data_IF_225332564469
#
_entry.id   IF_225332564469
#
_cell.length_a   1.000
_cell.length_b   1.000
_cell.length_c   1.000
_cell.angle_alpha   90.00
_cell.angle_beta   90.00
_cell.angle_gamma   90.00
#
_symmetry.space_group_name_H-M   'P 1'
#
loop_
_entity.id
_entity.type
_entity.pdbx_description
1 polymer ?
#
# COMPACT_ATOMS: atom_id res chain seq x y z
N UNK A 1 -25.90 15.98 -2.08
CA UNK A 1 -24.85 15.60 -2.99
C UNK A 1 -25.57 14.71 -3.65
N UNK A 2 -26.28 13.72 -3.45
CA UNK A 2 -26.80 12.24 -3.74
C UNK A 2 -27.74 12.72 -4.99
N UNK A 3 -28.84 13.88 -4.27
CA UNK A 3 -29.62 14.31 -5.60
C UNK A 3 -29.43 14.61 -6.96
N UNK A 4 -27.90 15.88 -6.82
CA UNK A 4 -27.66 15.99 -7.96
C UNK A 4 -26.79 15.57 -9.06
N UNK A 5 -26.10 13.87 -7.59
CA UNK A 5 -25.27 12.78 -8.85
C UNK A 5 -26.06 12.28 -9.62
N UNK A 6 -27.43 12.19 -9.01
CA UNK A 6 -28.46 11.51 -9.67
C UNK A 6 -29.38 11.71 -10.97
N UNK A 7 -29.46 13.06 -10.59
CA UNK A 7 -30.06 14.01 -11.77
C UNK A 7 -29.03 14.28 -12.58
N UNK A 8 -27.49 14.70 -12.61
CA UNK A 8 -26.38 14.86 -13.60
C UNK A 8 -26.36 12.55 -14.23
N UNK A 9 -26.76 11.74 -13.69
CA UNK A 9 -26.62 10.65 -14.28
C UNK A 9 -27.72 10.58 -15.20
N UNK A 10 -28.91 10.65 -14.79
CA UNK A 10 -30.30 10.80 -15.86
C UNK A 10 -30.41 11.74 -17.04
N UNK A 11 -29.44 12.60 -16.86
CA UNK A 11 -29.29 13.82 -17.61
C UNK A 11 -28.25 13.11 -18.90
N UNK A 12 -26.95 12.67 -18.00
CA UNK A 12 -26.01 11.97 -19.13
C UNK A 12 -26.49 10.88 -20.12
N UNK A 13 -27.38 10.29 -19.75
CA UNK A 13 -28.22 9.22 -20.36
C UNK A 13 -28.39 9.89 -22.12
N UNK A 14 -29.33 10.57 -21.53
CA UNK A 14 -29.89 11.58 -22.92
C UNK A 14 -28.63 11.65 -23.90
N UNK A 15 -27.77 11.72 -23.65
CA UNK A 15 -26.66 11.85 -24.71
C UNK A 15 -25.49 10.33 -25.27
N UNK A 16 -26.13 9.64 -24.56
CA UNK A 16 -25.19 8.38 -25.20
C UNK A 16 -25.53 8.12 -26.43
N UNK A 17 -26.18 8.69 -27.58
CA UNK A 17 -26.05 8.45 -28.71
C UNK A 17 -25.09 9.25 -29.52
N UNK A 18 -24.57 10.66 -28.44
CA UNK A 18 -23.57 10.70 -29.55
C UNK A 18 -22.39 11.13 -28.50
N UNK A 19 -21.87 9.83 -27.58
CA UNK A 19 -20.74 9.61 -27.22
C UNK A 19 -20.17 8.90 -27.92
N UNK A 20 -18.50 9.08 -28.81
CA UNK A 20 -17.75 7.71 -28.72
C UNK A 20 -17.40 6.93 -27.98
N UNK A 21 -17.46 5.42 -28.03
CA UNK A 21 -17.25 4.81 -26.73
C UNK A 21 -15.97 3.94 -27.43
N UNK A 22 -15.19 4.23 -28.54
CA UNK A 22 -14.30 3.69 -29.42
C UNK A 22 -13.36 3.11 -28.32
N UNK A 23 -12.93 4.44 -27.61
CA UNK A 23 -11.47 4.28 -26.67
C UNK A 23 -12.02 3.46 -25.28
N UNK A 24 -13.00 4.04 -24.70
CA UNK A 24 -13.52 2.97 -23.83
C UNK A 24 -13.68 1.31 -24.05
N UNK A 25 -14.37 0.84 -25.27
CA UNK A 25 -14.35 -0.58 -25.80
C UNK A 25 -12.95 -1.35 -26.34
N UNK A 26 -12.11 0.09 -26.88
CA UNK A 26 -10.39 -0.88 -26.89
C UNK A 26 -9.92 -1.23 -25.76
N UNK A 27 -10.36 -0.24 -24.63
CA UNK A 27 -10.09 -0.39 -22.94
C UNK A 27 -10.02 -1.61 -22.65
N UNK A 28 -11.62 -1.93 -22.86
CA UNK A 28 -12.15 -3.11 -22.45
C UNK A 28 -11.44 -4.38 -22.73
N UNK A 29 -11.48 -3.99 -24.51
CA UNK A 29 -10.60 -5.53 -25.09
C UNK A 29 -9.63 -5.69 -24.61
N UNK A 30 -8.48 -4.74 -24.73
CA UNK A 30 -7.42 -4.77 -23.77
C UNK A 30 -7.71 -5.32 -22.38
N UNK A 31 -8.24 -5.26 -21.61
CA UNK A 31 -8.56 -5.38 -19.99
C UNK A 31 -9.00 -6.78 -20.07
N UNK A 32 -10.00 -7.26 -20.89
CA UNK A 32 -10.50 -8.86 -21.17
C UNK A 32 -9.16 -9.98 -21.10
N UNK A 33 -8.68 -9.15 -22.81
CA UNK A 33 -7.46 -10.20 -22.96
C UNK A 33 -6.41 -10.27 -22.04
N UNK A 34 -6.10 -8.79 -21.35
CA UNK A 34 -5.08 -9.35 -20.30
C UNK A 34 -5.61 -10.05 -18.94
N UNK A 35 -7.33 -10.46 -18.43
CA UNK A 35 -7.71 -10.97 -17.88
C UNK A 35 -7.62 -12.52 -17.66
N UNK A 36 -8.21 -12.73 -19.02
CA UNK A 36 -7.98 -14.11 -19.14
C UNK A 36 -6.42 -14.45 -19.26
N UNK A 37 -5.60 -13.73 -19.72
CA UNK A 37 -3.93 -14.45 -19.44
C UNK A 37 -3.58 -14.43 -18.54
N UNK A 38 -4.21 -13.21 -17.29
CA UNK A 38 -3.42 -13.60 -16.13
C UNK A 38 -4.12 -15.08 -15.50
N UNK A 39 -5.74 -14.84 -15.59
CA UNK A 39 -6.60 -15.99 -14.98
C UNK A 39 -5.02 -17.24 -15.68
N UNK A 40 -5.23 -17.77 -17.23
CA UNK A 40 -5.13 -18.84 -17.84
C UNK A 40 -3.50 -19.19 -17.12
N UNK A 41 -1.85 -17.96 -16.94
CA UNK A 41 -1.54 -18.30 -16.42
C UNK A 41 -1.32 -18.90 -15.22
N UNK A 42 -2.30 -18.13 -13.94
CA UNK A 42 -2.46 -18.59 -12.91
C UNK A 42 -2.96 -19.96 -12.34
N UNK A 43 -3.61 -20.18 -12.89
CA UNK A 43 -4.14 -21.78 -13.46
C UNK A 43 -2.42 -22.61 -13.68
N UNK A 44 -2.63 -22.32 -14.77
CA UNK A 44 -0.93 -23.23 -15.43
C UNK A 44 -0.48 -23.26 -14.13
N UNK A 45 0.18 -21.96 -13.51
CA UNK A 45 1.56 -21.77 -12.61
C UNK A 45 1.04 -22.84 -11.09
N UNK A 46 -0.14 -23.23 -10.96
CA UNK A 46 -0.40 -23.01 -9.41
C UNK A 46 -0.80 -24.89 -10.32
N UNK A 47 -0.74 -25.42 -11.13
CA UNK A 47 -0.92 -26.63 -11.19
C UNK A 47 0.29 -27.25 -11.52
N UNK A 48 1.44 -26.86 -12.02
CA UNK A 48 2.77 -26.87 -12.10
C UNK A 48 3.60 -26.89 -10.73
N UNK A 49 2.76 -26.19 -10.13
CA UNK A 49 3.21 -26.31 -8.77
C UNK A 49 2.43 -27.37 -7.75
N UNK A 50 1.84 -28.43 -8.40
CA UNK A 50 1.24 -29.07 -7.99
C UNK A 50 0.16 -29.19 -7.38
N UNK A 51 -0.56 -28.68 -7.03
CA UNK A 51 -1.91 -27.72 -7.15
C UNK A 51 -3.51 -28.30 -7.35
N UNK A 52 -3.74 -29.19 -7.08
CA UNK A 52 -5.27 -29.37 -7.34
C UNK A 52 -6.85 -28.33 -7.96
N UNK A 53 -6.31 -27.69 -9.43
CA UNK A 53 -7.60 -26.68 -9.33
C UNK A 53 -8.81 -27.13 -9.62
N UNK A 54 -9.11 -28.06 -10.04
CA UNK A 54 -10.11 -28.78 -9.61
C UNK A 54 -10.79 -29.25 -8.06
N UNK A 55 -9.53 -29.09 -7.31
CA UNK A 55 -10.33 -28.93 -5.88
C UNK A 55 -10.57 -27.31 -5.34
N UNK A 56 -12.09 -27.26 -4.74
CA UNK A 56 -12.24 -25.52 -4.95
C UNK A 56 -11.36 -24.99 -3.31
N UNK A 57 -11.29 -25.93 -2.87
CA UNK A 57 -11.22 -25.45 -1.20
C UNK A 57 -9.40 -25.16 -1.55
N UNK A 58 -8.56 -26.33 -2.30
CA UNK A 58 -7.23 -26.39 -2.29
C UNK A 58 -6.77 -24.88 -3.08
N UNK A 59 -7.73 -24.92 -4.12
CA UNK A 59 -7.61 -23.39 -4.93
C UNK A 59 -7.93 -22.58 -4.68
N UNK A 60 -8.54 -22.11 -3.52
CA UNK A 60 -8.93 -21.30 -2.36
C UNK A 60 -8.13 -20.86 -1.44
N UNK A 61 -7.01 -21.59 -0.89
CA UNK A 61 -6.30 -21.73 -0.08
C UNK A 61 -4.58 -21.28 -0.85
N UNK A 62 -4.40 -21.92 -2.38
CA UNK A 62 -3.77 -21.75 -2.93
C UNK A 62 -3.20 -20.14 -3.56
N UNK A 63 -4.33 -19.76 -3.74
CA UNK A 63 -4.66 -18.28 -4.08
C UNK A 63 -4.65 -17.29 -2.93
N UNK A 64 -4.91 -17.65 -1.93
CA UNK A 64 -5.13 -16.69 -0.42
C UNK A 64 -3.49 -16.55 -0.03
N UNK A 65 -3.18 -17.87 -0.02
CA UNK A 65 -1.32 -17.88 0.70
C UNK A 65 -0.88 -17.70 0.01
N UNK A 66 -0.62 -17.71 -1.70
CA UNK A 66 0.03 -16.68 -2.68
C UNK A 66 0.03 -14.96 -2.65
N UNK A 67 -0.73 -14.48 -2.00
CA UNK A 67 -1.90 -13.27 -2.23
C UNK A 67 -1.86 -12.72 -3.96
N UNK A 68 -1.78 -11.55 -3.94
CA UNK A 68 -2.24 -10.77 -4.97
C UNK A 68 -1.15 -9.49 -5.50
N UNK A 69 -0.07 -9.55 -5.14
CA UNK A 69 1.46 -9.22 -5.41
C UNK A 69 2.43 -9.83 -5.92
N UNK A 70 2.02 -11.23 -5.02
CA UNK A 70 2.52 -12.24 -5.72
C UNK A 70 2.46 -13.02 -7.28
N UNK A 71 1.19 -13.18 -6.84
CA UNK A 71 0.43 -13.59 -8.18
C UNK A 71 0.47 -12.87 -9.26
N UNK A 72 0.36 -11.26 -9.03
CA UNK A 72 0.65 -10.59 -10.35
C UNK A 72 2.14 -10.23 -10.99
N UNK A 73 3.19 -10.05 -9.77
CA UNK A 73 4.46 -10.56 -10.51
C UNK A 73 4.81 -11.38 -11.23
N UNK A 74 4.33 -12.45 -11.04
CA UNK A 74 4.58 -14.05 -11.63
C UNK A 74 3.39 -14.80 -12.40
N UNK A 75 2.34 -13.79 -12.44
CA UNK A 75 1.70 -14.67 -13.46
C UNK A 75 1.03 -13.18 -14.57
N UNK A 76 1.21 -11.60 -14.39
CA UNK A 76 0.51 -10.83 -14.51
C UNK A 76 0.61 -10.52 -16.07
N UNK A 77 -0.91 -9.80 -16.96
CA UNK A 77 -0.55 -10.01 -18.08
C UNK A 77 0.23 -8.73 -18.61
N UNK A 78 0.55 -7.97 -17.74
CA UNK A 78 1.75 -7.09 -18.13
C UNK A 78 2.90 -7.67 -18.73
N UNK A 79 3.78 -6.46 -19.43
CA UNK A 79 5.14 -7.00 -19.59
C UNK A 79 6.16 -6.87 -18.39
N UNK A 80 7.15 -7.56 -18.80
CA UNK A 80 8.10 -7.69 -17.43
C UNK A 80 8.99 -6.79 -17.88
N UNK A 81 9.32 -5.36 -16.44
CA UNK A 81 9.74 -4.49 -16.01
C UNK A 81 10.63 -4.37 -14.95
N UNK A 82 11.71 -4.55 -14.51
CA UNK A 82 11.81 -4.98 -13.37
C UNK A 82 11.97 -3.03 -12.29
N UNK A 83 12.32 -2.22 -13.43
CA UNK A 83 12.34 -0.73 -12.72
C UNK A 83 10.64 -0.61 -12.65
N UNK A 84 9.90 -1.04 -12.87
CA UNK A 84 8.82 -0.93 -12.49
C UNK A 84 7.82 -1.42 -10.79
N UNK A 85 7.54 -0.68 -10.57
CA UNK A 85 7.09 -1.40 -8.98
C UNK A 85 5.68 -2.41 -9.58
N UNK A 86 6.33 -3.54 -8.36
CA UNK A 86 5.69 -5.06 -8.80
C UNK A 86 6.27 -5.68 -9.64
N UNK A 87 7.72 -4.84 -10.36
CA UNK A 87 8.04 -6.35 -11.49
C UNK A 87 7.74 -6.15 -12.96
N UNK A 88 5.95 -5.56 -13.08
CA UNK A 88 5.25 -5.72 -14.42
C UNK A 88 4.82 -4.25 -14.71
N UNK A 89 4.67 -4.12 -15.73
CA UNK A 89 3.73 -2.40 -16.28
C UNK A 89 2.56 -3.48 -16.70
N UNK A 90 0.95 -2.44 -15.93
CA UNK A 90 -0.03 -2.71 -15.89
C UNK A 90 -0.68 -2.52 -17.29
N UNK A 91 -1.76 -3.66 -17.93
CA UNK A 91 -2.12 -3.65 -19.14
C UNK A 91 -2.96 -2.82 -18.99
N UNK A 92 -3.12 -1.64 -18.67
CA UNK A 92 -4.44 -0.60 -17.71
C UNK A 92 -3.88 -0.19 -17.03
N UNK A 93 -3.22 1.31 -16.83
CA UNK A 93 -2.83 1.59 -15.42
C UNK A 93 -4.01 2.49 -14.71
N UNK A 94 -4.36 1.73 -13.35
CA UNK A 94 -5.72 2.50 -12.72
C UNK A 94 -5.36 4.55 -12.33
N UNK A 95 -6.53 4.73 -12.14
CA UNK A 95 -6.20 6.57 -11.80
C UNK A 95 -5.16 6.61 -10.95
N UNK A 96 -5.58 5.82 -9.72
CA UNK A 96 -4.88 5.71 -8.61
C UNK A 96 -3.07 5.74 -8.90
N UNK A 97 -3.05 4.64 -9.68
CA UNK A 97 -1.42 4.31 -10.10
C UNK A 97 -1.13 5.41 -10.77
N UNK A 98 -1.89 6.02 -11.76
CA UNK A 98 -1.42 6.93 -12.18
C UNK A 98 -0.24 8.31 -11.14
N UNK A 99 -1.88 8.72 -10.87
CA UNK A 99 -0.55 9.57 -9.75
C UNK A 99 -0.10 9.45 -8.81
N UNK A 100 0.15 7.72 -8.27
CA UNK A 100 1.18 8.07 -7.56
C UNK A 100 2.49 7.60 -8.34
N UNK A 101 2.10 7.37 -9.60
CA UNK A 101 3.51 7.79 -10.57
C UNK A 101 4.20 9.20 -10.88
N UNK A 102 3.10 9.87 -10.93
CA UNK A 102 3.45 11.60 -11.24
C UNK A 102 3.63 11.92 -10.05
N UNK A 103 2.74 11.65 -8.74
CA UNK A 103 3.81 11.93 -7.39
C UNK A 103 5.09 11.86 -7.60
N UNK A 104 5.46 10.30 -8.22
CA UNK A 104 7.05 10.03 -7.52
C UNK A 104 8.06 11.19 -8.30
N UNK A 105 7.65 11.55 -9.51
CA UNK A 105 8.20 12.62 -10.09
C UNK A 105 8.77 13.63 -9.63
N UNK A 106 7.72 13.94 -8.23
CA UNK A 106 8.12 15.57 -7.41
C UNK A 106 8.53 14.88 -6.41
N UNK A 107 7.91 13.96 -5.59
CA UNK A 107 8.96 13.13 -4.69
C UNK A 107 10.69 13.11 -5.10
N UNK A 108 11.20 12.55 -6.03
CA UNK A 108 12.50 12.68 -6.49
C UNK A 108 13.03 14.23 -6.65
N UNK A 109 12.66 15.49 -7.25
CA UNK A 109 12.61 16.66 -7.13
C UNK A 109 12.79 17.06 -5.71
N UNK A 110 11.69 16.50 -4.62
CA UNK A 110 12.26 17.35 -3.27
C UNK A 110 12.66 16.49 -2.59
N UNK A 111 12.87 15.36 -2.76
CA UNK A 111 14.56 14.38 -1.85
C UNK A 111 15.25 15.34 -2.27
N UNK A 112 15.57 15.82 -3.51
CA UNK A 112 17.23 16.08 -4.27
C UNK A 112 17.31 17.80 -3.21
N UNK A 113 15.89 18.63 -3.71
CA UNK A 113 15.83 20.29 -3.46
C UNK A 113 16.46 19.94 -1.89
N UNK A 114 15.56 18.83 -1.29
CA UNK A 114 15.83 19.10 0.68
C UNK A 114 17.19 18.92 0.95
N UNK A 115 18.08 17.87 0.05
CA UNK A 115 18.59 17.17 0.20
C UNK A 115 18.86 16.14 1.10
N UNK A 116 17.93 15.32 1.38
CA UNK A 116 17.41 14.58 2.18
C UNK A 116 18.13 12.78 1.81
N UNK A 117 18.71 12.80 0.75
CA UNK A 117 19.24 11.56 0.50
C UNK A 117 20.93 11.46 1.24
N UNK A 118 21.55 12.72 1.52
CA UNK A 118 22.63 12.82 2.30
C UNK A 118 22.31 12.61 3.78
N UNK A 119 21.16 12.55 3.96
CA UNK A 119 20.57 12.36 6.07
C UNK A 119 20.30 11.20 6.12
N UNK A 120 19.75 10.37 5.22
CA UNK A 120 18.75 8.99 5.27
C UNK A 120 19.19 8.13 4.85
N UNK A 121 20.65 8.08 4.14
CA UNK A 121 21.16 7.12 3.27
C UNK A 121 21.53 5.90 4.35
N UNK A 122 21.41 4.62 3.63
CA UNK A 122 21.58 3.37 4.71
C UNK A 122 20.75 3.43 5.95
N UNK A 123 19.80 3.82 6.17
CA UNK A 123 18.66 3.76 7.15
C UNK A 123 17.99 2.49 6.63
N UNK A 124 17.62 1.98 7.21
CA UNK A 124 16.29 0.36 7.05
C UNK A 124 15.23 0.74 7.54
N UNK A 125 14.42 0.81 7.03
CA UNK A 125 12.54 0.61 7.61
C UNK A 125 11.49 -0.35 7.57
N UNK A 126 11.20 -0.89 8.10
CA UNK A 126 10.05 -2.22 8.03
C UNK A 126 8.70 -0.59 7.58
N UNK A 127 8.48 -1.02 6.72
CA UNK A 127 6.91 -0.12 6.32
C UNK A 127 5.92 -0.89 5.91
N UNK A 128 4.57 -0.65 6.76
CA UNK A 128 3.36 -1.22 6.84
C UNK A 128 1.92 -0.37 7.03
N UNK A 129 0.97 -0.91 6.24
CA UNK A 129 -0.21 -0.51 6.88
C UNK A 129 -1.39 -0.98 7.56
N UNK A 130 -1.94 -0.30 8.58
CA UNK A 130 -2.67 -0.73 9.28
C UNK A 130 -4.20 -1.44 8.96
N UNK A 131 -4.62 -1.34 8.00
CA UNK A 131 -5.60 -1.65 6.93
C UNK A 131 -5.51 -2.12 5.44
N UNK A 132 -6.04 -2.05 4.92
CA UNK A 132 -6.36 -2.39 3.14
C UNK A 132 -5.96 -0.95 2.58
N UNK A 133 -5.61 -0.01 3.05
CA UNK A 133 -5.58 1.34 2.14
C UNK A 133 -3.86 1.43 2.09
N UNK A 134 -3.17 1.41 0.68
CA UNK A 134 -1.95 1.49 0.60
C UNK A 134 -1.82 2.46 0.39
N UNK A 135 -2.54 3.33 -0.54
CA UNK A 135 -1.74 4.93 -1.27
C UNK A 135 -0.71 5.37 -0.14
N UNK A 136 -1.06 5.99 0.56
CA UNK A 136 -0.01 6.56 1.68
C UNK A 136 1.51 5.56 1.52
N UNK A 137 0.77 4.63 2.12
CA UNK A 137 2.46 3.68 2.45
C UNK A 137 2.68 2.96 1.16
N UNK A 138 2.97 2.94 0.11
CA UNK A 138 3.06 3.54 -1.79
C UNK A 138 3.33 4.38 -1.94
N UNK A 139 3.33 5.54 -1.63
CA UNK A 139 4.13 6.92 -1.86
C UNK A 139 5.44 6.51 -1.00
N UNK A 140 4.86 6.43 0.91
CA UNK A 140 6.46 6.91 1.09
C UNK A 140 6.96 5.74 1.03
N UNK A 141 6.98 4.92 0.75
CA UNK A 141 8.03 3.24 0.03
C UNK A 141 8.72 4.13 -1.35
N UNK A 142 8.02 4.99 -2.02
CA UNK A 142 9.01 5.95 -3.36
C UNK A 142 10.00 6.32 -2.41
N UNK A 143 9.20 7.48 -1.41
CA UNK A 143 10.14 8.38 -0.91
C UNK A 143 11.74 7.96 -0.35
N UNK A 144 11.38 7.02 0.94
CA UNK A 144 12.34 6.75 1.41
C UNK A 144 13.25 5.93 0.16
N UNK A 145 12.86 4.99 -1.11
CA UNK A 145 14.04 4.45 -1.68
C UNK A 145 14.53 5.36 -2.39
N UNK A 146 14.06 6.12 -2.80
CA UNK A 146 14.78 7.80 -3.73
C UNK A 146 15.98 8.37 -2.75
N UNK A 147 15.28 8.48 -1.68
CA UNK A 147 16.32 8.92 -0.55
C UNK A 147 17.38 7.80 -0.28
N UNK A 148 17.58 6.32 -0.07
CA UNK A 148 18.26 5.53 -0.65
C UNK A 148 18.75 5.14 0.75
N UNK A 149 16.68 4.77 1.55
CA UNK A 149 16.82 3.89 2.62
C UNK A 149 15.91 2.59 2.07
N UNK A 150 16.71 1.83 2.90
CA UNK A 150 16.32 0.16 2.43
C UNK A 150 15.10 -0.27 3.06
N UNK A 151 14.24 -0.33 2.18
CA UNK A 151 12.82 -0.28 2.70
C UNK A 151 12.30 -2.44 2.99
N UNK A 152 11.86 -2.76 3.89
CA UNK A 152 11.07 -3.97 4.00
C UNK A 152 9.66 -3.66 4.19
N UNK A 153 8.95 -4.18 3.08
CA UNK A 153 7.35 -3.72 2.94
C UNK A 153 6.90 -4.80 3.57
N UNK A 154 6.16 -5.29 4.66
CA UNK A 154 5.22 -6.64 5.38
C UNK A 154 3.84 -6.31 4.75
N UNK A 155 3.61 -5.14 3.47
CA UNK A 155 2.10 -5.66 3.40
C UNK A 155 1.33 -4.53 3.83
N UNK A 156 0.01 -5.06 4.10
CA UNK A 156 -1.21 -3.82 4.60
C UNK A 156 -2.10 -5.58 5.35
N UNK A 157 -3.00 -4.20 6.27
CA UNK A 157 -3.45 -5.44 7.43
C UNK A 157 -2.58 -5.97 7.86
N UNK A 158 -1.22 -5.63 8.85
CA UNK A 158 -0.40 -5.87 9.29
C UNK A 158 -0.66 -6.01 11.45
N UNK A 159 -0.60 -7.17 11.54
CA UNK A 159 -1.04 -6.95 13.27
C UNK A 159 0.48 -6.72 13.72
N UNK A 160 0.01 -6.24 15.32
CA UNK A 160 1.58 -6.15 15.67
C UNK A 160 2.40 -7.56 15.73
N UNK A 161 2.13 -8.52 16.57
CA UNK A 161 2.59 -9.43 16.62
C UNK A 161 3.47 -10.40 15.35
N UNK A 162 2.89 -9.50 14.06
CA UNK A 162 3.55 -10.06 12.64
C UNK A 162 4.81 -9.00 12.84
N UNK A 163 4.90 -7.52 13.21
CA UNK A 163 6.08 -6.63 12.99
C UNK A 163 7.11 -7.16 14.27
N UNK A 164 6.61 -7.62 15.60
CA UNK A 164 7.60 -8.23 16.03
C UNK A 164 8.52 -9.53 15.48
N UNK A 165 7.71 -10.18 15.09
CA UNK A 165 8.10 -11.34 14.56
C UNK A 165 9.43 -11.13 13.41
N UNK A 166 9.18 -9.81 12.49
CA UNK A 166 10.07 -9.49 11.85
C UNK A 166 11.61 -8.83 12.13
N UNK A 167 11.14 -7.92 13.19
CA UNK A 167 12.18 -7.05 14.04
C UNK A 167 12.93 -7.89 14.86
N UNK A 168 12.95 -9.12 15.31
CA UNK A 168 13.68 -10.42 15.79
C UNK A 168 14.22 -11.04 14.68
N UNK A 169 14.06 -10.83 13.42
CA UNK A 169 14.96 -11.40 12.21
C UNK A 169 15.95 -11.05 11.78
N UNK A 170 15.83 -9.66 12.08
CA UNK A 170 16.73 -8.40 11.42
C UNK A 170 16.70 -7.17 12.09
N UNK A 171 17.71 -6.86 12.03
CA UNK A 171 17.86 -5.15 12.28
C UNK A 171 17.29 -4.10 11.39
N UNK A 172 16.14 -3.48 11.81
CA UNK A 172 15.89 -1.87 11.50
C UNK A 172 16.03 -0.84 12.22
N UNK A 173 16.18 0.34 11.49
CA UNK A 173 16.87 1.72 12.24
C UNK A 173 14.94 2.35 12.76
N UNK A 174 14.19 1.88 12.00
CA UNK A 174 12.68 2.56 12.36
C UNK A 174 11.25 1.67 11.67
N UNK A 175 10.22 1.97 11.98
CA UNK A 175 8.78 1.56 11.86
C UNK A 175 7.78 2.41 11.31
N UNK A 176 8.20 2.43 10.19
CA UNK A 176 7.33 3.36 9.13
C UNK A 176 5.54 2.47 9.16
N UNK A 177 4.64 2.86 9.70
CA UNK A 177 2.92 2.99 9.53
C UNK A 177 2.25 3.66 9.03
N UNK A 178 0.99 3.59 7.89
CA UNK A 178 0.29 4.02 7.61
C UNK A 178 -1.24 3.67 8.34
N UNK A 179 -1.93 4.54 8.58
CA UNK A 179 -3.09 3.88 8.97
C UNK A 179 -4.63 5.17 8.78
N UNK A 180 -5.50 4.23 8.17
CA UNK A 180 -6.73 4.53 7.66
C UNK A 180 -7.61 4.19 8.01
N UNK A 181 -7.76 3.23 9.36
CA UNK A 181 -9.10 2.82 9.65
C UNK A 181 -9.51 3.18 10.78
N UNK A 182 -9.20 3.97 11.28
CA UNK A 182 -9.65 4.75 12.90
C UNK A 182 -9.43 3.85 14.29
N UNK A 183 -8.37 2.84 14.16
CA UNK A 183 -8.37 2.23 15.12
C UNK A 183 -6.23 2.97 15.35
N UNK A 184 -5.65 4.06 15.22
CA UNK A 184 -4.25 4.75 15.18
C UNK A 184 -3.91 4.62 16.57
N UNK A 185 -4.67 4.41 17.59
CA UNK A 185 -4.67 4.54 18.89
C UNK A 185 -4.13 3.10 19.59
N UNK A 186 -5.53 2.34 19.53
CA UNK A 186 -5.44 1.17 20.09
C UNK A 186 -4.29 0.15 18.87
N UNK A 187 -4.21 0.24 17.92
CA UNK A 187 -2.99 -0.35 17.31
C UNK A 187 -1.91 0.38 17.87
N UNK A 188 -1.02 1.93 17.70
CA UNK A 188 0.01 2.01 18.49
C UNK A 188 0.46 1.31 20.00
N UNK A 189 -0.64 1.03 21.05
CA UNK A 189 -0.87 0.26 21.91
C UNK A 189 -0.28 -0.64 22.13
N UNK A 190 -1.27 -1.70 21.35
CA UNK A 190 -1.11 -3.09 21.57
C UNK A 190 0.08 -3.44 20.56
N UNK A 191 0.86 -2.55 19.44
CA UNK A 191 2.43 -2.19 18.82
C UNK A 191 3.35 -2.25 20.12
N UNK A 192 3.20 -1.01 20.57
CA UNK A 192 4.33 -0.92 21.85
C UNK A 192 4.55 -2.24 23.06
N UNK A 193 3.07 -3.01 23.59
CA UNK A 193 2.71 -3.47 24.46
C UNK A 193 3.82 -4.84 23.57
N UNK A 194 3.59 -5.13 22.66
CA UNK A 194 4.03 -6.48 21.89
C UNK A 194 5.98 -6.15 21.77
N UNK A 195 6.40 -4.78 21.78
CA UNK A 195 7.48 -4.27 21.63
C UNK A 195 8.26 -5.07 23.12
N UNK A 196 7.20 -4.24 24.01
CA UNK A 196 7.96 -4.16 25.77
C UNK A 196 8.17 -5.88 26.20
N UNK A 197 7.36 -6.51 25.36
CA UNK A 197 7.11 -8.15 25.89
C UNK A 197 8.43 -8.83 25.10
N UNK A 198 9.42 -7.91 24.04
CA UNK A 198 10.09 -8.63 23.77
C UNK A 198 11.40 -7.90 23.60
N UNK A 199 11.75 -6.43 25.12
CA UNK A 199 12.47 -5.65 24.92
C UNK A 199 13.15 -5.00 23.40
N UNK A 200 11.97 -4.79 22.93
CA UNK A 200 12.05 -3.59 21.78
C UNK A 200 12.08 -2.12 21.54
N UNK A 201 13.01 -1.24 21.31
CA UNK A 201 13.17 -0.20 21.81
C UNK A 201 13.60 0.43 19.99
N UNK A 202 12.52 0.30 19.19
CA UNK A 202 12.45 1.15 17.79
C UNK A 202 11.81 2.37 17.36
N UNK A 203 11.81 3.76 17.10
CA UNK A 203 11.32 4.61 16.90
C UNK A 203 10.21 4.14 15.84
N UNK A 204 8.87 4.39 16.49
CA UNK A 204 7.39 4.12 15.54
C UNK A 204 7.50 5.14 14.90
N UNK A 205 6.80 5.89 13.38
CA UNK A 205 6.63 6.43 12.62
C UNK A 205 4.89 6.57 11.91
N UNK A 206 4.50 6.95 12.49
CA UNK A 206 2.89 6.96 11.99
C UNK A 206 2.49 8.08 11.20
N UNK A 207 1.62 7.69 10.31
CA UNK A 207 1.18 8.75 9.45
C UNK A 207 -0.39 8.44 8.77
N UNK A 208 -0.90 9.03 8.09
CA UNK A 208 -2.44 8.67 7.03
C UNK A 208 -3.44 9.68 8.72
N UNK A 209 -4.98 8.83 8.68
CA UNK A 209 -5.44 9.43 9.47
C UNK A 209 -5.56 8.71 10.93
N UNK A 210 -4.59 9.78 11.51
CA UNK A 210 -4.31 9.74 12.92
C UNK A 210 -5.80 10.23 13.98
N UNK A 211 -6.63 8.68 13.73
CA UNK A 211 -7.75 9.20 14.09
C UNK A 211 -8.26 7.82 15.13
N UNK A 212 -9.53 7.50 16.09
CA UNK A 212 -9.62 6.97 17.11
C UNK A 212 -11.21 6.53 17.11
N UNK A 213 -11.83 5.54 16.48
CA UNK A 213 -13.48 5.36 16.79
C UNK A 213 -13.65 4.89 18.22
N UNK A 214 -14.22 6.04 19.10
CA UNK A 214 -14.75 5.82 20.00
C UNK A 214 -15.97 5.99 20.65
N UNK A 215 -16.60 4.75 20.32
CA UNK A 215 -18.33 4.06 20.25
C UNK A 215 -19.05 4.77 19.08
N UNK A 216 -19.91 5.00 19.38
CA UNK A 216 -20.89 5.35 18.10
C UNK A 216 -21.09 6.89 17.61
N UNK A 217 -19.57 7.92 18.13
CA UNK A 217 -19.13 9.28 17.27
C UNK A 217 -18.93 9.26 16.16
N UNK A 218 -18.54 10.50 16.23
CA UNK A 218 -17.04 10.59 14.57
C UNK A 218 -16.02 10.04 15.11
N UNK A 219 -15.03 9.85 14.55
CA UNK A 219 -13.60 9.69 15.04
C UNK A 219 -12.53 10.69 15.18
N UNK A 220 -12.17 10.27 16.30
CA UNK A 220 -11.66 11.55 16.99
C UNK A 220 -10.23 11.47 16.95
N UNK A 221 -9.73 12.65 16.35
CA UNK A 221 -8.21 12.97 16.69
C UNK A 221 -7.29 12.23 17.41
N UNK A 222 -5.90 11.36 17.56
CA UNK A 222 -5.56 10.84 18.71
C UNK A 222 -4.21 11.27 18.90
N UNK A 223 -3.35 12.41 18.04
CA UNK A 223 -2.24 13.17 17.64
C UNK A 223 -1.64 12.89 19.26
N UNK A 224 -2.21 13.71 19.99
CA UNK A 224 -1.71 14.19 21.06
C UNK A 224 -1.17 12.93 21.94
N UNK A 225 -1.93 11.71 22.05
CA UNK A 225 -1.92 10.76 22.77
C UNK A 225 -0.85 9.57 21.99
N UNK A 226 -0.50 9.91 20.99
CA UNK A 226 0.31 9.05 20.29
C UNK A 226 1.81 9.78 20.82
N UNK A 227 1.73 10.68 20.56
CA UNK A 227 3.58 11.36 21.04
C UNK A 227 3.39 11.08 22.60
N UNK A 228 2.52 11.56 23.66
CA UNK A 228 2.20 10.87 24.69
C UNK A 228 2.80 9.48 24.85
N UNK A 229 2.66 8.81 23.88
CA UNK A 229 3.35 7.17 23.78
C UNK A 229 4.50 6.95 23.10
N UNK A 230 5.10 8.15 22.82
CA UNK A 230 6.50 8.38 22.37
C UNK A 230 6.47 8.05 20.90
N UNK A 231 5.24 7.98 20.05
CA UNK A 231 5.15 7.63 18.63
C UNK A 231 5.09 8.66 17.78
N UNK A 232 5.74 8.66 16.83
CA UNK A 232 6.12 10.24 15.98
C UNK A 232 5.24 9.86 15.14
N UNK A 233 4.32 11.04 15.10
CA UNK A 233 3.18 11.85 14.01
C UNK A 233 3.82 12.12 12.71
N UNK A 234 3.72 11.76 11.31
CA UNK A 234 3.90 12.18 10.26
C UNK A 234 2.43 12.98 9.65
N UNK A 235 2.57 14.60 9.35
CA UNK A 235 1.81 14.87 8.53
C UNK A 235 1.84 14.74 7.28
N UNK A 236 3.41 14.71 6.76
CA UNK A 236 3.58 14.55 5.55
C UNK A 236 4.48 13.42 5.32
N UNK A 237 4.78 12.93 4.17
CA UNK A 237 5.58 11.67 3.63
C UNK A 237 7.12 11.68 3.67
N UNK A 238 7.65 13.18 3.67
CA UNK A 238 9.07 13.53 4.13
C UNK A 238 9.48 13.60 5.70
N UNK A 239 8.55 14.04 6.38
CA UNK A 239 8.61 13.70 7.75
C UNK A 239 9.57 12.60 8.61
N UNK A 240 9.36 11.01 7.98
CA UNK A 240 9.88 10.68 8.77
C UNK A 240 11.57 10.80 8.62
N UNK A 241 11.34 10.63 6.89
CA UNK A 241 13.11 11.05 6.12
C UNK A 241 13.79 11.84 6.97
N UNK A 242 13.27 13.05 7.36
CA UNK A 242 13.86 14.48 8.03
C UNK A 242 14.30 13.80 9.67
N UNK A 243 13.76 13.00 10.38
CA UNK A 243 13.61 12.55 11.75
C UNK A 243 14.21 10.44 11.98
N UNK A 244 14.77 10.32 10.79
CA UNK A 244 15.56 9.36 10.85
C UNK A 244 16.88 9.24 11.48
N UNK A 245 17.62 8.43 12.31
CA UNK A 245 18.37 8.36 13.53
C UNK A 245 19.49 8.02 12.66
#
# INVERSE_FOLDING_TARGET
>A
MQVMAHEMEREARKFVDIVDFRRVERTRDRLIKGGRLFYDRVLAGLSQAGVDIANPVELLLALRSSGGRKLEKLFGAGREDETHPGGRRPVVPTTMFQQIWDMGRRIKEEVHSRQLRQRAKGGKVLLLSTDVHEYAKLIMGMTLREAGVEVIDLGHSVDPGRIVKELLRGKVDAIGISTHNGMALTYARGLLQEMRDHDLEIPIFMGGRLNEMTGEGLPRDVTAELVELKVIPCSDVFDMLERLP
#
